data_IF_346773839803
#
_entry.id   IF_346773839803
#
_cell.length_a   1.000
_cell.length_b   1.000
_cell.length_c   1.000
_cell.angle_alpha   90.00
_cell.angle_beta   90.00
_cell.angle_gamma   90.00
#
_symmetry.space_group_name_H-M   'P 1'
#
loop_
_entity.id
_entity.type
_entity.pdbx_description
1 polymer ?
#
# COMPACT_ATOMS: atom_id res chain seq x y z
N UNK A 1 -13.01 -0.13 5.49
CA UNK A 1 -13.54 -1.08 5.63
C UNK A 1 -14.56 -1.36 3.68
N UNK A 2 -14.39 -2.59 3.26
CA UNK A 2 -13.73 -2.80 2.54
C UNK A 2 -15.93 -3.12 1.74
N UNK A 3 -16.56 -2.92 1.04
CA UNK A 3 -17.73 -3.58 0.13
C UNK A 3 -17.58 -4.34 -1.11
N UNK A 4 -18.37 -4.98 -1.50
CA UNK A 4 -18.17 -5.62 -2.21
C UNK A 4 -20.06 -5.42 -3.13
N UNK A 5 -19.98 -6.08 -4.38
CA UNK A 5 -21.37 -5.56 -5.11
C UNK A 5 -22.90 -6.05 -4.00
N UNK A 6 -22.67 -7.48 -3.37
CA UNK A 6 -23.60 -8.24 -2.62
C UNK A 6 -23.55 -7.58 -0.92
N UNK A 7 -22.76 -6.47 -0.47
CA UNK A 7 -23.07 -5.20 0.49
C UNK A 7 -21.08 -5.86 1.42
N UNK A 8 -21.16 -5.58 2.41
CA UNK A 8 -20.26 -5.75 3.17
C UNK A 8 -19.38 -7.04 3.06
N UNK A 9 -18.27 -6.77 3.30
CA UNK A 9 -17.12 -8.25 2.93
C UNK A 9 -16.37 -7.98 4.20
N UNK A 10 -15.73 -7.00 4.99
CA UNK A 10 -14.60 -6.51 6.00
C UNK A 10 -14.40 -4.86 6.03
N UNK A 11 -13.59 -5.30 7.25
CA UNK A 11 -12.37 -4.44 7.02
C UNK A 11 -11.11 -4.29 7.61
N UNK A 12 -10.15 -3.75 7.50
CA UNK A 12 -8.95 -3.29 8.24
C UNK A 12 -8.64 -2.52 8.92
N UNK A 13 -8.35 -2.64 9.86
CA UNK A 13 -7.78 -1.60 11.07
C UNK A 13 -6.93 -1.37 11.08
N UNK A 14 -6.08 -0.01 11.17
CA UNK A 14 -4.97 0.80 10.98
C UNK A 14 -3.85 0.25 12.24
N UNK A 15 -2.78 -0.63 11.74
CA UNK A 15 -1.60 -1.71 12.66
C UNK A 15 -0.94 -0.36 13.54
N UNK A 16 -0.40 0.72 13.26
CA UNK A 16 0.44 1.46 13.43
C UNK A 16 0.57 2.62 13.19
N UNK A 17 -0.16 3.76 14.73
CA UNK A 17 -0.37 4.68 14.44
C UNK A 17 0.76 5.78 14.71
N UNK A 18 0.55 6.93 13.97
CA UNK A 18 2.17 7.76 14.21
C UNK A 18 1.92 8.73 15.00
N UNK A 19 2.96 9.24 15.54
CA UNK A 19 3.00 9.70 16.51
C UNK A 19 2.19 10.74 17.08
N UNK A 20 1.43 11.90 15.94
CA UNK A 20 0.00 12.60 16.36
C UNK A 20 -0.76 11.51 16.55
N UNK A 21 -1.14 10.92 15.79
CA UNK A 21 -2.22 10.19 16.70
C UNK A 21 -2.13 9.05 17.90
N UNK A 22 -1.07 9.18 17.91
CA UNK A 22 -0.95 8.36 19.61
C UNK A 22 -1.05 9.56 20.53
N UNK A 23 0.13 10.64 20.53
CA UNK A 23 0.14 11.78 21.59
C UNK A 23 -1.11 12.87 21.75
N UNK A 24 -1.69 13.38 20.89
CA UNK A 24 -2.68 14.02 20.83
C UNK A 24 -4.22 13.16 20.71
N UNK A 25 -4.76 12.33 19.52
CA UNK A 25 -5.57 11.82 19.39
C UNK A 25 -5.80 10.21 20.39
N UNK A 26 -5.21 10.33 21.00
CA UNK A 26 -5.01 9.09 22.24
C UNK A 26 -5.42 7.46 21.33
N UNK A 27 -5.08 7.95 20.40
CA UNK A 27 -5.74 6.46 19.63
C UNK A 27 -4.38 5.13 19.23
N UNK A 28 -5.20 4.48 19.63
CA UNK A 28 -4.23 2.63 19.36
C UNK A 28 -4.51 2.35 19.04
N UNK A 29 -3.30 1.57 17.71
CA UNK A 29 -3.14 0.65 16.86
C UNK A 29 -4.21 -0.88 17.21
N UNK A 30 -5.07 -1.25 16.59
CA UNK A 30 -5.27 -2.87 16.72
C UNK A 30 -4.49 -3.72 15.79
N UNK A 31 -4.22 -4.87 16.48
CA UNK A 31 -3.46 -5.90 15.93
C UNK A 31 -4.59 -6.53 15.11
N UNK A 32 -4.05 -7.03 14.08
CA UNK A 32 -4.60 -8.59 13.34
C UNK A 32 -4.76 -7.51 11.71
N UNK A 33 -3.56 -7.91 10.72
CA UNK A 33 -3.87 -8.26 9.42
C UNK A 33 -5.16 -9.17 8.95
N UNK A 34 -5.68 -8.53 7.67
CA UNK A 34 -6.73 -9.66 7.07
C UNK A 34 -6.31 -9.81 5.43
N UNK A 35 -6.73 -10.22 4.81
CA UNK A 35 -7.01 -11.17 3.53
C UNK A 35 -8.11 -11.39 3.03
N UNK A 36 -8.15 -10.19 2.27
CA UNK A 36 -9.78 -10.24 1.24
C UNK A 36 -10.32 -10.63 0.41
N UNK A 37 -10.36 -12.06 -0.13
CA UNK A 37 -10.60 -12.48 -1.02
C UNK A 37 -11.92 -12.24 -1.57
N UNK A 38 -11.65 -11.72 -3.07
CA UNK A 38 -12.71 -11.35 -3.66
C UNK A 38 -12.72 -11.61 -5.03
N UNK A 39 -13.69 -11.60 -5.78
CA UNK A 39 -13.70 -11.64 -7.16
C UNK A 39 -12.91 -10.80 -8.27
N UNK A 40 -12.09 -9.91 -7.71
CA UNK A 40 -10.59 -9.62 -8.19
C UNK A 40 -9.41 -9.75 -8.13
N UNK A 41 -9.41 -10.44 -7.21
CA UNK A 41 -8.20 -11.07 -6.54
C UNK A 41 -8.36 -10.91 -5.30
N UNK A 42 -7.08 -11.11 -4.49
CA UNK A 42 -6.80 -11.38 -3.02
C UNK A 42 -6.25 -9.72 -2.80
N UNK A 43 -6.85 -9.67 -1.68
CA UNK A 43 -6.56 -7.69 -1.23
C UNK A 43 -6.27 -7.86 0.23
N UNK A 44 -5.13 -6.99 0.10
CA UNK A 44 -4.60 -6.75 1.34
C UNK A 44 -5.10 -4.73 2.10
N UNK A 45 -4.77 -4.47 3.12
CA UNK A 45 -4.98 -3.02 2.97
C UNK A 45 -3.85 -2.50 4.23
N UNK A 46 -2.77 -1.55 4.28
CA UNK A 46 -1.74 -1.08 5.02
C UNK A 46 -2.19 0.13 4.57
N UNK A 47 -2.48 1.00 6.00
CA UNK A 47 -3.36 2.41 5.65
C UNK A 47 -2.34 3.13 6.24
N UNK A 48 -2.48 4.24 5.18
CA UNK A 48 -0.92 5.84 5.38
C UNK A 48 0.48 4.96 5.79
N UNK A 49 1.05 5.20 7.40
CA UNK A 49 1.61 4.85 8.20
C UNK A 49 2.57 3.59 7.90
N UNK A 50 0.97 2.75 7.97
CA UNK A 50 1.51 1.37 7.70
C UNK A 50 2.19 1.03 6.63
N UNK A 51 2.22 1.48 5.58
CA UNK A 51 3.34 1.19 4.58
C UNK A 51 4.20 1.35 4.21
N UNK A 52 5.10 2.20 5.78
CA UNK A 52 6.58 2.17 6.03
C UNK A 52 6.82 1.39 6.69
N UNK A 53 6.41 -0.17 7.04
CA UNK A 53 6.84 -0.61 8.18
C UNK A 53 6.66 -2.30 6.57
N UNK A 54 7.89 -2.65 6.34
CA UNK A 54 8.00 -3.83 5.53
C UNK A 54 7.08 -5.05 5.89
N UNK A 55 7.02 -5.44 6.98
CA UNK A 55 6.75 -6.72 7.81
C UNK A 55 5.05 -6.82 7.93
N UNK A 56 5.15 -5.79 7.94
CA UNK A 56 3.35 -5.44 7.36
C UNK A 56 2.81 -6.00 5.67
N UNK A 57 3.22 -5.54 5.16
CA UNK A 57 3.25 -5.73 3.41
C UNK A 57 3.79 -7.38 3.44
N UNK A 58 4.50 -7.66 4.22
CA UNK A 58 5.27 -8.66 3.68
C UNK A 58 4.57 -10.00 4.47
N UNK A 59 3.64 -9.75 5.51
CA UNK A 59 3.02 -10.85 6.26
C UNK A 59 1.66 -11.05 5.58
N UNK A 60 1.50 -10.37 4.35
CA UNK A 60 0.03 -9.89 3.53
C UNK A 60 0.46 -10.41 2.00
N UNK A 61 1.69 -10.51 1.69
CA UNK A 61 2.14 -11.42 0.94
C UNK A 61 2.04 -12.42 0.55
N UNK A 62 2.79 -12.57 1.68
CA UNK A 62 2.97 -14.14 2.79
C UNK A 62 1.52 -15.07 2.24
N UNK A 63 0.30 -14.08 2.89
CA UNK A 63 -0.86 -14.71 2.73
C UNK A 63 -1.80 -14.97 1.54
N UNK A 64 -0.81 -14.43 0.46
CA UNK A 64 -1.16 -14.10 -0.81
C UNK A 64 -1.78 -13.22 -1.38
N UNK A 65 -1.90 -12.11 -0.75
CA UNK A 65 -2.32 -10.73 -1.44
C UNK A 65 -1.79 -10.31 -2.67
N UNK A 66 -2.40 -10.04 -3.49
CA UNK A 66 -1.75 -9.65 -5.08
C UNK A 66 -2.03 -8.40 -4.95
N UNK A 67 -3.00 -7.57 -4.41
CA UNK A 67 -3.00 -6.29 -3.92
C UNK A 67 -3.86 -5.50 -3.16
N UNK A 68 -1.92 -4.61 -2.47
CA UNK A 68 -2.25 -3.92 -1.53
C UNK A 68 -3.25 -2.35 -1.45
N UNK A 69 -3.59 -2.32 -0.82
CA UNK A 69 -4.40 -0.99 -0.97
C UNK A 69 -3.66 -0.04 0.20
N UNK A 70 -3.16 1.00 -0.42
CA UNK A 70 -2.96 1.76 0.37
C UNK A 70 -3.80 3.31 0.56
N UNK A 71 -4.41 3.43 1.31
CA UNK A 71 -5.29 4.71 1.38
C UNK A 71 -4.59 5.80 2.45
N UNK A 72 -4.27 6.88 2.42
CA UNK A 72 -3.73 7.82 2.89
C UNK A 72 -4.02 9.23 3.36
N UNK A 73 -3.53 9.83 4.13
CA UNK A 73 -4.15 10.92 4.42
C UNK A 73 -2.54 11.98 5.17
N UNK A 74 -1.81 12.70 4.67
CA UNK A 74 -0.77 13.46 4.78
C UNK A 74 -1.05 15.20 4.56
N UNK A 75 -0.81 15.50 5.29
CA UNK A 75 -0.63 17.06 5.10
C UNK A 75 0.44 17.84 4.84
N UNK A 76 1.69 17.41 4.24
CA UNK A 76 2.95 17.68 3.70
C UNK A 76 3.27 16.84 2.32
N UNK A 77 3.82 17.38 1.94
CA UNK A 77 4.98 16.86 0.50
C UNK A 77 5.71 15.92 0.84
N UNK A 78 6.42 15.81 1.96
CA UNK A 78 7.23 15.13 3.21
C UNK A 78 6.91 13.75 3.12
N UNK A 79 5.20 13.80 4.16
CA UNK A 79 4.43 13.05 4.49
C UNK A 79 4.10 12.24 3.38
N UNK A 80 3.52 12.68 2.11
CA UNK A 80 2.95 11.94 1.08
C UNK A 80 4.39 11.79 0.29
N UNK A 81 5.59 11.68 0.64
CA UNK A 81 6.68 11.47 -0.13
C UNK A 81 6.88 9.85 0.57
N UNK A 82 6.78 9.92 2.37
CA UNK A 82 7.23 8.45 2.60
C UNK A 82 6.25 7.53 2.47
N UNK A 83 4.87 7.85 2.37
CA UNK A 83 3.88 6.79 1.88
C UNK A 83 4.37 6.32 0.25
N UNK A 84 4.28 7.03 -0.22
CA UNK A 84 5.01 6.99 -1.47
C UNK A 84 6.11 6.12 -2.01
N UNK A 85 7.70 6.64 -1.29
CA UNK A 85 8.49 5.87 -1.43
C UNK A 85 8.26 3.48 -0.48
N UNK A 86 7.47 4.55 0.61
CA UNK A 86 6.46 2.85 1.24
C UNK A 86 6.12 1.98 0.36
N UNK A 87 4.95 2.66 0.01
CA UNK A 87 3.53 1.89 -1.14
C UNK A 87 5.14 1.27 -2.41
N UNK A 88 5.92 2.14 -3.11
CA UNK A 88 6.37 1.43 -4.42
C UNK A 88 7.63 0.63 -3.88
N UNK A 89 8.35 0.21 -2.74
CA UNK A 89 9.19 -0.40 -1.77
C UNK A 89 8.34 -1.48 -1.66
N UNK A 90 7.06 -1.90 -1.03
CA UNK A 90 6.17 -2.80 -1.10
C UNK A 90 5.51 -3.27 -2.28
N UNK A 91 5.40 -2.65 -3.46
CA UNK A 91 5.43 -3.13 -4.91
C UNK A 91 6.98 -3.81 -5.30
N UNK A 92 7.84 -3.85 -4.95
CA UNK A 92 9.18 -3.98 -5.23
C UNK A 92 9.46 -5.32 -4.69
N UNK A 93 9.18 -5.25 -3.11
CA UNK A 93 9.98 -6.46 -2.38
C UNK A 93 9.07 -7.81 -2.24
N UNK A 94 7.91 -7.09 -2.00
CA UNK A 94 6.08 -8.79 -2.53
C UNK A 94 6.16 -8.72 -3.63
N UNK A 95 6.49 -7.84 -4.51
CA UNK A 95 6.27 -8.61 -5.77
C UNK A 95 4.96 -8.68 -6.19
N UNK A 96 4.34 -7.31 -5.79
CA UNK A 96 2.55 -7.02 -5.84
C UNK A 96 2.20 -6.01 -6.24
N UNK A 97 0.93 -6.07 -6.89
CA UNK A 97 0.20 -4.09 -6.90
C UNK A 97 -0.30 -3.38 -6.12
N UNK A 98 0.38 -2.36 -5.96
CA UNK A 98 -0.20 -1.18 -4.97
C UNK A 98 -0.80 -0.40 -5.59
N UNK A 99 -1.83 -0.14 -4.59
CA UNK A 99 -3.13 1.24 -5.05
C UNK A 99 -2.97 2.28 -3.97
N UNK A 100 -2.56 3.33 -4.35
CA UNK A 100 -2.00 4.74 -3.40
C UNK A 100 -3.57 5.53 -3.29
N UNK A 101 -3.85 5.62 -2.49
CA UNK A 101 -4.83 6.59 -2.90
C UNK A 101 -4.72 8.03 -1.73
N UNK A 102 -4.52 8.70 -1.46
CA UNK A 102 -3.97 9.65 -0.92
C UNK A 102 -5.35 10.32 -0.46
N UNK A 103 -5.91 11.48 0.13
CA UNK A 103 -6.72 12.39 0.26
C UNK A 103 -6.06 13.52 -0.23
N UNK A 104 -6.66 14.65 -1.05
CA UNK A 104 -6.12 15.58 -1.53
C UNK A 104 -6.92 17.32 -0.91
N UNK A 105 -6.86 18.15 -1.10
CA UNK A 105 -7.15 19.52 -0.58
C UNK A 105 -7.44 19.67 0.87
N UNK A 106 -7.73 20.99 0.81
CA UNK A 106 -8.10 21.60 2.31
C UNK A 106 -9.72 21.50 3.06
N UNK A 107 -9.97 21.25 4.03
CA UNK A 107 -10.49 21.43 4.77
C UNK A 107 -11.10 22.29 5.77
N UNK A 108 -11.91 23.43 6.46
CA UNK A 108 -11.97 23.87 6.99
C UNK A 108 -12.54 23.90 8.74
N UNK A 109 -13.46 22.62 8.60
CA UNK A 109 -13.86 21.90 9.97
C UNK A 109 -12.82 21.39 10.85
N UNK A 110 -11.73 20.90 10.07
CA UNK A 110 -11.10 19.85 11.23
C UNK A 110 -9.82 20.45 11.20
N UNK A 111 -8.76 21.64 12.26
CA UNK A 111 -7.31 21.60 11.91
C UNK A 111 -6.72 20.95 12.25
N UNK A 112 -6.63 19.31 11.74
CA UNK A 112 -5.72 18.56 11.96
C UNK A 112 -5.76 17.31 10.86
N UNK A 113 -7.10 18.23 10.01
CA UNK A 113 -7.33 17.68 8.44
C UNK A 113 -7.28 18.71 7.59
N UNK A 114 -6.53 19.85 7.94
CA UNK A 114 -6.99 21.65 7.21
C UNK A 114 -6.18 21.37 5.84
N UNK A 115 -5.24 20.87 5.89
CA UNK A 115 -4.65 20.43 4.52
C UNK A 115 -4.04 18.99 4.10
N UNK A 116 -4.38 18.54 2.87
CA UNK A 116 -4.00 17.33 2.45
C UNK A 116 -3.58 17.11 1.15
N UNK A 117 -2.31 16.65 0.81
CA UNK A 117 -1.11 16.68 -0.32
C UNK A 117 -0.74 15.42 -0.81
N UNK A 118 -1.10 15.12 -1.95
CA UNK A 118 -1.05 13.67 -2.35
C UNK A 118 -1.39 13.72 -4.43
N UNK A 119 -1.13 12.37 -4.61
CA UNK A 119 -1.07 11.70 -5.49
C UNK A 119 -1.96 10.46 -5.75
N UNK A 120 -2.97 10.12 -6.21
CA UNK A 120 -3.06 8.60 -6.55
C UNK A 120 -1.86 8.31 -7.14
N UNK A 121 -1.73 7.03 -6.93
CA UNK A 121 -1.06 6.06 -8.13
C UNK A 121 -1.08 4.41 -8.35
N UNK A 122 -0.97 3.92 -8.94
CA UNK A 122 -0.66 2.73 -9.04
C UNK A 122 0.53 2.20 -9.37
N UNK A 123 1.11 1.40 -8.39
CA UNK A 123 2.51 1.04 -8.64
C UNK A 123 2.53 -0.62 -8.67
N UNK A 124 3.52 -1.33 -9.74
CA UNK A 124 3.93 -2.71 -9.58
C UNK A 124 5.65 -2.81 -9.82
N UNK A 125 6.14 -3.90 -9.48
CA UNK A 125 7.51 -4.22 -9.47
C UNK A 125 8.12 -3.85 -10.31
N UNK A 126 9.23 -3.23 -10.49
CA UNK A 126 10.05 -2.90 -11.74
C UNK A 126 10.78 -3.97 -12.17
N UNK A 127 10.28 -4.73 -13.02
CA UNK A 127 10.51 -6.44 -13.61
C UNK A 127 9.94 -6.37 -14.98
N UNK A 128 10.50 -7.37 -15.93
CA UNK A 128 10.11 -7.22 -17.22
C UNK A 128 8.64 -7.42 -17.59
N UNK A 129 7.95 -7.84 -17.29
CA UNK A 129 6.39 -7.55 -17.18
C UNK A 129 5.63 -6.91 -16.65
N UNK A 130 6.28 -5.86 -16.03
CA UNK A 130 5.85 -4.63 -15.73
C UNK A 130 6.16 -3.23 -16.13
N UNK A 131 5.86 -1.95 -15.85
CA UNK A 131 6.64 -0.58 -16.40
C UNK A 131 8.11 -0.69 -15.86
N UNK A 132 9.27 -0.66 -16.51
CA UNK A 132 10.33 -0.46 -16.13
C UNK A 132 10.61 0.60 -14.76
N UNK A 133 9.78 1.43 -14.59
CA UNK A 133 9.59 2.44 -13.37
C UNK A 133 8.77 2.30 -12.36
N UNK A 134 8.24 1.26 -12.66
CA UNK A 134 7.14 0.40 -11.46
C UNK A 134 6.01 1.40 -11.40
N UNK A 135 5.46 2.23 -12.13
CA UNK A 135 4.40 3.43 -11.93
C UNK A 135 3.34 2.74 -13.53
N UNK A 136 2.31 2.25 -12.96
CA UNK A 136 1.26 1.51 -14.01
C UNK A 136 0.70 2.71 -14.44
N UNK A 137 0.40 3.73 -13.15
CA UNK A 137 -0.38 5.16 -13.44
C UNK A 137 -0.14 6.14 -12.58
N UNK A 138 -0.36 7.26 -12.73
CA UNK A 138 -0.40 7.43 -11.46
C UNK A 138 -1.23 9.49 -12.09
N UNK A 139 -1.81 10.03 -10.80
CA UNK A 139 -2.13 11.28 -11.14
C UNK A 139 -1.11 12.77 -11.06
N UNK A 140 -1.97 13.56 -11.55
CA UNK A 140 -1.23 14.62 -10.87
C UNK A 140 -1.23 15.35 -9.09
N UNK A 141 -0.13 15.97 -9.48
CA UNK A 141 -0.05 16.22 -7.63
C UNK A 141 -1.44 17.49 -7.35
N UNK A 142 -1.69 16.62 -5.96
CA UNK A 142 -2.75 17.89 -5.32
C UNK A 142 -3.76 17.93 -6.00
N UNK A 143 -4.33 17.01 -6.90
CA UNK A 143 -5.60 17.19 -7.77
C UNK A 143 -6.37 15.94 -7.77
N UNK A 144 -7.99 16.01 -7.35
CA UNK A 144 -8.77 15.44 -6.97
C UNK A 144 -9.07 14.82 -8.33
N UNK A 145 -9.41 13.23 -8.37
CA UNK A 145 -9.75 12.61 -9.43
C UNK A 145 -9.37 11.07 -9.52
N UNK A 146 -9.93 10.33 -10.52
CA UNK A 146 -9.66 8.81 -10.93
C UNK A 146 -8.47 8.87 -11.60
N UNK A 147 -7.43 7.68 -10.53
CA UNK A 147 -6.46 7.50 -11.48
C UNK A 147 -7.19 5.72 -12.22
N UNK A 148 -7.04 5.64 -13.13
CA UNK A 148 -7.42 4.26 -13.54
C UNK A 148 -6.22 3.24 -14.08
N UNK A 149 -6.25 2.11 -14.38
CA UNK A 149 -5.35 1.15 -15.26
C UNK A 149 -5.90 -0.30 -15.18
N UNK A 150 -5.68 -1.11 -16.31
CA UNK A 150 -6.20 -2.53 -16.07
C UNK A 150 -5.07 -2.87 -15.89
N UNK A 151 -4.88 -4.14 -14.82
CA UNK A 151 -3.59 -4.69 -14.19
C UNK A 151 -4.19 -6.50 -14.49
N UNK A 152 -3.82 -6.72 -15.15
CA UNK A 152 -3.55 -8.76 -15.31
C UNK A 152 -2.52 -9.56 -13.64
N UNK A 153 -3.52 -9.53 -12.79
CA UNK A 153 -3.42 -10.12 -11.52
C UNK A 153 -2.17 -12.04 -11.79
N UNK A 154 -2.44 -11.96 -13.00
CA UNK A 154 -1.91 -13.31 -13.68
C UNK A 154 -0.34 -13.08 -13.35
N UNK A 155 0.71 -11.51 -13.69
CA UNK A 155 1.52 -11.50 -13.52
C UNK A 155 2.44 -11.67 -12.50
N UNK A 156 1.52 -11.19 -11.57
CA UNK A 156 1.67 -10.85 -10.27
C UNK A 156 2.47 -12.12 -9.26
N UNK A 157 1.72 -13.21 -9.85
CA UNK A 157 2.31 -15.11 -9.46
C UNK A 157 3.15 -14.98 -10.28
N UNK A 158 3.26 -14.64 -11.78
CA UNK A 158 4.18 -15.45 -12.64
C UNK A 158 5.88 -14.50 -12.51
N UNK A 159 5.50 -13.35 -11.80
CA UNK A 159 6.64 -12.13 -10.98
C UNK A 159 7.61 -12.98 -10.15
N UNK A 160 6.55 -13.44 -8.91
CA UNK A 160 6.88 -13.96 -7.78
C UNK A 160 8.04 -15.74 -7.98
N UNK A 161 7.02 -16.46 -9.38
CA UNK A 161 8.18 -17.87 -9.92
C UNK A 161 9.27 -17.38 -10.65
N UNK A 162 9.15 -16.52 -11.31
CA UNK A 162 9.54 -16.14 -13.23
C UNK A 162 10.72 -15.23 -13.22
N UNK A 163 10.17 -14.23 -12.26
CA UNK A 163 10.48 -12.32 -12.69
C UNK A 163 12.02 -12.55 -12.80
N UNK A 164 12.30 -11.80 -13.74
CA UNK A 164 14.04 -11.14 -13.72
C UNK A 164 15.26 -11.23 -12.49
N UNK A 165 14.45 -10.70 -10.92
CA UNK A 165 14.93 -10.89 -9.50
C UNK A 165 13.87 -11.38 -9.21
N UNK A 166 14.00 -12.03 -7.98
CA UNK A 166 12.82 -12.84 -7.00
C UNK A 166 12.74 -12.15 -5.22
N UNK A 167 13.05 -11.28 -5.08
CA UNK A 167 12.52 -10.46 -3.85
C UNK A 167 12.02 -11.50 -2.81
N UNK A 168 10.77 -11.56 -3.47
CA UNK A 168 9.56 -12.28 -2.75
C UNK A 168 9.96 -13.41 -2.09
N UNK A 169 10.24 -14.28 -2.98
CA UNK A 169 11.25 -15.43 -2.69
C UNK A 169 12.46 -15.62 -1.81
N UNK A 170 13.32 -14.82 -2.15
CA UNK A 170 14.54 -14.85 -1.48
C UNK A 170 14.72 -14.18 -0.31
N UNK A 171 13.63 -13.68 0.14
CA UNK A 171 13.62 -12.65 0.87
C UNK A 171 13.82 -13.60 2.65
N UNK A 172 13.64 -15.04 2.84
CA UNK A 172 14.03 -15.34 3.89
C UNK A 172 15.87 -15.48 3.80
N UNK A 173 16.38 -15.60 2.71
CA UNK A 173 17.98 -15.18 2.70
C UNK A 173 18.65 -14.09 3.13
N UNK A 174 17.96 -12.83 3.59
CA UNK A 174 18.11 -12.00 3.86
C UNK A 174 17.85 -11.71 5.52
N UNK A 175 17.26 -12.75 5.75
CA UNK A 175 16.70 -12.93 7.61
C UNK A 175 17.96 -13.69 8.19
N UNK A 176 19.17 -13.38 7.45
CA UNK A 176 20.08 -14.54 7.86
C UNK A 176 20.74 -13.03 9.74
N UNK A 177 21.36 -14.00 10.54
CA UNK A 177 21.86 -13.91 11.81
C UNK A 177 23.05 -13.24 11.44
N UNK A 178 23.36 -11.63 10.91
CA UNK A 178 24.08 -10.75 10.43
C UNK A 178 25.30 -10.12 11.76
N UNK A 179 24.56 -10.72 12.70
CA UNK A 179 25.38 -10.17 14.10
C UNK A 179 25.55 -11.15 15.39
N UNK A 180 25.94 -12.47 14.77
CA UNK A 180 26.65 -13.59 15.45
C UNK A 180 27.77 -13.27 15.73
#
# INVERSE_FOLDING_TARGET
VLFGPAGWIGHQDKQVMTRFEREEWHVAGAPGLRVFDTAVGRLGVAICYDSEFPLIARRLAEAGVEVLLVPSCTDTVAGFNRVRIGAIARALESQCVVVHAPTVGAVDWNPALDENRGRAAIYAPPDGLWPETGIVAEGAMDAPGWVKATVDLDRVAESRRDGRVLPFRHWPESAVDLLG
#
